data_IF_115556584924
#
_entry.id   IF_115556584924
#
_cell.length_a   1.000
_cell.length_b   1.000
_cell.length_c   1.000
_cell.angle_alpha   90.00
_cell.angle_beta   90.00
_cell.angle_gamma   90.00
#
_symmetry.space_group_name_H-M   'P 1'
#
loop_
_entity.id
_entity.type
_entity.pdbx_description
1 polymer ?
#
# COMPACT_ATOMS: atom_id res chain seq x y z
N UNK A 1 9.89 -1.39 -7.70
CA UNK A 1 9.74 -2.41 -6.87
C UNK A 1 10.27 -3.64 -7.34
N UNK A 2 11.22 -3.36 -8.24
CA UNK A 2 12.44 -4.52 -8.46
C UNK A 2 13.52 -4.67 -7.81
N UNK A 3 13.72 -3.69 -6.38
CA UNK A 3 14.97 -3.46 -5.56
C UNK A 3 14.44 -4.50 -4.60
N UNK A 4 12.96 -4.39 -4.11
CA UNK A 4 12.33 -5.30 -3.09
C UNK A 4 12.77 -6.54 -3.23
N UNK A 5 12.44 -7.27 -4.70
CA UNK A 5 12.78 -8.42 -5.16
C UNK A 5 14.52 -8.60 -4.79
N UNK A 6 15.02 -8.12 -4.35
CA UNK A 6 16.78 -8.59 -4.08
C UNK A 6 16.73 -8.95 -2.68
N UNK A 7 15.67 -9.09 -1.79
CA UNK A 7 15.67 -9.46 -0.15
C UNK A 7 15.39 -10.50 -0.36
N UNK A 8 16.18 -11.48 0.99
CA UNK A 8 16.15 -12.80 1.48
C UNK A 8 15.41 -12.64 2.32
N UNK A 9 15.10 -14.08 2.88
CA UNK A 9 14.82 -14.76 3.88
C UNK A 9 15.16 -14.75 4.92
N UNK A 10 15.48 -14.85 6.15
CA UNK A 10 16.72 -15.04 7.06
C UNK A 10 17.73 -13.77 7.44
N UNK A 11 19.09 -14.11 7.90
CA UNK A 11 19.76 -13.24 8.20
C UNK A 11 20.97 -13.21 7.08
N UNK A 12 21.40 -11.75 7.62
CA UNK A 12 22.21 -11.42 6.40
C UNK A 12 23.29 -12.37 6.05
N UNK A 13 24.03 -13.41 7.06
CA UNK A 13 25.53 -13.70 7.10
C UNK A 13 24.92 -15.26 6.58
N UNK A 14 23.33 -15.72 6.28
CA UNK A 14 23.05 -17.17 5.76
C UNK A 14 21.58 -16.92 4.89
N UNK A 15 21.57 -16.23 4.19
CA UNK A 15 20.36 -16.23 3.41
C UNK A 15 19.77 -17.41 2.49
N UNK A 16 18.61 -17.67 2.88
CA UNK A 16 17.83 -18.81 2.53
C UNK A 16 17.16 -19.18 1.15
N UNK A 17 16.33 -18.04 1.18
CA UNK A 17 15.60 -17.81 -0.33
C UNK A 17 14.96 -16.66 -0.39
N UNK A 18 15.13 -16.23 -1.80
CA UNK A 18 14.42 -15.01 -2.19
C UNK A 18 13.00 -14.54 -0.96
N UNK A 19 13.32 -13.12 -0.55
CA UNK A 19 11.73 -13.12 0.25
C UNK A 19 10.77 -12.26 -0.74
N UNK A 20 9.79 -13.65 -1.66
CA UNK A 20 8.98 -13.29 -2.52
C UNK A 20 7.41 -13.85 -2.04
N UNK A 21 6.55 -13.08 -2.75
CA UNK A 21 5.59 -13.82 -2.04
C UNK A 21 5.20 -13.90 -0.78
N UNK A 22 5.45 -12.73 -0.15
CA UNK A 22 4.64 -12.58 1.56
C UNK A 22 3.44 -11.51 2.03
N UNK A 23 2.74 -12.20 0.61
CA UNK A 23 1.29 -11.83 1.07
C UNK A 23 0.58 -12.98 1.51
N UNK A 24 0.02 -12.67 2.66
CA UNK A 24 -1.52 -13.54 2.67
C UNK A 24 -2.47 -13.77 2.15
N UNK A 25 -2.96 -14.57 1.44
CA UNK A 25 -4.30 -14.85 0.90
C UNK A 25 -5.10 -14.22 1.19
N UNK A 26 -6.69 -13.57 0.05
CA UNK A 26 -7.66 -12.80 0.80
C UNK A 26 -8.60 -14.01 1.62
N UNK A 27 -8.83 -13.26 2.10
CA UNK A 27 -9.17 -13.61 3.43
C UNK A 27 -11.47 -13.78 3.53
N UNK A 28 -12.30 -14.56 4.08
CA UNK A 28 -13.86 -14.41 3.61
C UNK A 28 -13.85 -13.17 4.79
N UNK A 29 -14.82 -12.55 4.13
CA UNK A 29 -15.13 -11.30 5.05
C UNK A 29 -16.48 -11.80 5.66
N UNK A 30 -16.81 -12.64 5.97
CA UNK A 30 -17.88 -13.08 7.07
C UNK A 30 -18.39 -12.14 7.75
N UNK A 31 -19.87 -11.35 7.19
CA UNK A 31 -20.85 -10.63 7.01
C UNK A 31 -20.29 -8.95 7.68
N UNK A 32 -18.73 -8.89 7.81
CA UNK A 32 -18.14 -7.64 8.29
C UNK A 32 -18.62 -6.17 7.16
N UNK A 33 -18.93 -5.49 7.54
CA UNK A 33 -18.87 -4.30 6.81
C UNK A 33 -17.22 -3.23 6.84
N UNK A 34 -17.10 -3.23 5.22
CA UNK A 34 -16.10 -2.28 4.85
C UNK A 34 -16.82 -0.82 4.39
N UNK A 35 -16.07 -0.38 5.28
CA UNK A 35 -15.80 1.19 5.36
C UNK A 35 -15.00 2.21 4.76
N UNK A 36 -15.32 2.99 3.71
CA UNK A 36 -14.39 3.69 2.86
C UNK A 36 -14.59 5.21 3.35
N UNK A 37 -12.66 6.00 3.21
CA UNK A 37 -13.15 7.23 3.63
C UNK A 37 -13.41 8.19 1.94
N UNK A 38 -13.51 7.66 1.33
CA UNK A 38 -13.73 7.72 -0.39
C UNK A 38 -14.85 7.25 -0.65
N UNK A 39 -15.82 8.28 -1.42
CA UNK A 39 -17.28 8.16 -1.78
C UNK A 39 -17.29 7.79 -2.97
N UNK A 40 -18.14 6.60 -4.06
CA UNK A 40 -18.05 6.16 -5.03
C UNK A 40 -19.32 6.63 -5.76
N UNK A 41 -19.98 7.27 -4.91
CA UNK A 41 -21.39 7.53 -5.29
C UNK A 41 -21.63 8.64 -6.64
N UNK A 42 -22.06 8.21 -7.87
CA UNK A 42 -23.07 8.97 -8.73
C UNK A 42 -24.39 8.42 -8.04
N UNK A 43 -24.55 9.34 -7.30
CA UNK A 43 -26.10 10.32 -6.47
C UNK A 43 -26.44 11.04 -7.80
N UNK A 44 -27.63 10.40 -8.93
CA UNK A 44 -28.52 11.35 -9.23
C UNK A 44 -28.71 12.82 -8.82
N UNK A 45 -28.35 13.99 -9.02
CA UNK A 45 -28.46 15.02 -8.49
C UNK A 45 -28.00 15.58 -6.98
N UNK A 46 -27.06 14.92 -6.48
CA UNK A 46 -25.89 15.76 -5.18
C UNK A 46 -25.05 15.64 -5.52
N UNK A 47 -23.65 16.51 -6.00
CA UNK A 47 -22.59 16.11 -5.78
C UNK A 47 -21.77 15.53 -4.70
N UNK A 48 -21.78 13.92 -4.96
CA UNK A 48 -20.68 13.09 -4.09
C UNK A 48 -19.71 13.52 -4.49
N UNK A 49 -18.54 13.35 -3.57
CA UNK A 49 -17.01 13.57 -3.75
C UNK A 49 -16.53 14.30 -4.87
N UNK A 50 -15.96 15.88 -4.25
CA UNK A 50 -14.91 16.32 -4.95
C UNK A 50 -13.43 15.98 -5.42
N UNK A 51 -13.23 14.70 -6.66
CA UNK A 51 -12.04 14.38 -6.54
C UNK A 51 -10.95 15.37 -6.35
N UNK A 52 -11.42 16.93 -6.67
CA UNK A 52 -9.91 17.76 -6.43
C UNK A 52 -9.60 18.21 -5.16
N UNK A 53 -10.18 17.59 -3.71
CA UNK A 53 -9.96 18.02 -2.86
C UNK A 53 -8.59 16.74 -2.01
N UNK A 54 -8.80 16.25 -2.64
CA UNK A 54 -8.24 14.78 -1.98
C UNK A 54 -6.06 14.65 -2.41
N UNK A 55 -5.16 15.63 -1.91
CA UNK A 55 -3.85 15.77 -1.63
C UNK A 55 -3.17 15.04 -0.83
N UNK A 56 -2.69 13.92 -1.39
CA UNK A 56 -1.65 13.18 -0.23
C UNK A 56 -0.27 13.75 -0.52
N UNK A 57 0.42 14.52 0.33
CA UNK A 57 1.49 15.25 0.50
C UNK A 57 2.52 14.09 1.01
N UNK A 58 3.34 13.47 -0.24
CA UNK A 58 4.64 12.58 0.46
C UNK A 58 5.02 13.48 1.59
N UNK A 59 6.13 12.87 2.78
CA UNK A 59 6.48 13.28 3.89
C UNK A 59 8.01 13.13 2.53
N UNK A 60 8.76 14.33 2.60
CA UNK A 60 9.67 14.26 1.72
C UNK A 60 10.92 14.11 2.65
N UNK A 61 10.79 14.62 3.67
CA UNK A 61 11.78 14.35 4.89
C UNK A 61 12.78 13.26 5.30
N UNK A 62 11.98 12.00 4.47
CA UNK A 62 12.62 10.94 4.65
C UNK A 62 13.55 10.27 3.57
N UNK A 63 13.85 10.80 2.30
CA UNK A 63 14.90 10.63 1.57
C UNK A 63 15.96 11.10 1.74
N UNK A 64 17.15 10.71 2.80
CA UNK A 64 18.04 10.98 2.67
C UNK A 64 19.05 9.34 2.54
N UNK A 65 19.04 9.02 1.29
CA UNK A 65 19.43 8.04 0.63
C UNK A 65 20.79 8.54 0.61
N UNK A 66 21.65 8.40 1.30
CA UNK A 66 23.20 8.61 1.68
C UNK A 66 23.62 8.08 0.17
N UNK A 67 24.08 7.99 -0.57
CA UNK A 67 25.05 7.98 -1.68
C UNK A 67 26.60 7.78 -0.96
N UNK A 68 27.15 6.54 -1.08
CA UNK A 68 28.35 5.61 -1.13
C UNK A 68 28.41 5.71 -2.35
#
# INVERSE_FOLDING_TARGET
MFMLRRLNQGDEAVPRTPLANNYRPPQPLYNRSVRTNVFTHQVENEKCFDEKKMFYTSNINNFRLTSD
#
